data_IF_674589679094
#
_entry.id   IF_674589679094
#
_cell.length_a   1.000
_cell.length_b   1.000
_cell.length_c   1.000
_cell.angle_alpha   90.00
_cell.angle_beta   90.00
_cell.angle_gamma   90.00
#
_symmetry.space_group_name_H-M   'P 1'
#
loop_
_entity.id
_entity.type
_entity.pdbx_description
1 polymer ?
#
# COMPACT_ATOMS: atom_id res chain seq x y z
N UNK A 1 28.09 -16.52 -24.03
CA UNK A 1 27.31 -17.45 -24.52
C UNK A 1 26.22 -17.24 -23.34
N UNK A 2 24.96 -16.45 -23.34
CA UNK A 2 23.98 -16.11 -22.05
C UNK A 2 23.47 -17.37 -21.96
N UNK A 3 23.18 -17.87 -20.81
CA UNK A 3 22.11 -18.88 -20.22
C UNK A 3 20.65 -18.76 -20.71
N UNK A 4 20.15 -19.84 -21.12
CA UNK A 4 18.78 -20.07 -22.04
C UNK A 4 17.75 -19.37 -20.70
N UNK A 5 17.00 -18.15 -20.49
CA UNK A 5 16.25 -17.51 -19.54
C UNK A 5 14.94 -18.64 -19.10
N UNK A 6 14.89 -18.99 -18.10
CA UNK A 6 13.85 -20.28 -17.16
C UNK A 6 12.89 -19.65 -16.93
N UNK A 7 12.16 -20.37 -17.01
CA UNK A 7 10.49 -19.99 -16.29
C UNK A 7 10.56 -19.17 -15.08
N UNK A 8 11.82 -19.70 -14.25
CA UNK A 8 11.48 -19.43 -12.66
C UNK A 8 12.05 -17.64 -13.10
N UNK A 9 12.90 -17.75 -14.12
CA UNK A 9 13.43 -16.53 -14.26
C UNK A 9 12.47 -15.21 -14.52
N UNK A 10 11.52 -15.50 -15.24
CA UNK A 10 10.44 -14.90 -15.68
C UNK A 10 9.51 -14.45 -14.36
N UNK A 11 9.11 -15.85 -13.65
CA UNK A 11 8.68 -15.69 -12.26
C UNK A 11 8.85 -14.93 -11.56
N UNK A 12 9.93 -14.70 -11.25
CA UNK A 12 10.52 -13.83 -10.33
C UNK A 12 11.15 -12.31 -11.26
N UNK A 13 11.18 -12.21 -11.86
CA UNK A 13 11.36 -10.76 -12.69
C UNK A 13 9.90 -10.45 -12.37
N UNK A 14 8.79 -11.19 -13.28
CA UNK A 14 7.06 -10.64 -12.85
C UNK A 14 7.18 -10.02 -10.82
N UNK A 15 7.33 -11.29 -10.14
CA UNK A 15 7.04 -10.80 -8.63
C UNK A 15 8.31 -9.64 -8.44
N UNK A 16 9.38 -9.57 -9.11
CA UNK A 16 10.05 -7.60 -8.59
C UNK A 16 9.31 -6.53 -9.26
N UNK A 17 8.68 -7.02 -10.62
CA UNK A 17 8.15 -5.82 -11.43
C UNK A 17 6.51 -5.48 -10.65
N UNK A 18 6.26 -6.28 -9.71
CA UNK A 18 4.83 -6.02 -8.63
C UNK A 18 5.12 -5.33 -7.74
N UNK A 19 6.26 -6.03 -6.87
CA UNK A 19 6.52 -5.37 -5.97
C UNK A 19 6.87 -3.76 -6.31
N UNK A 20 7.76 -3.50 -7.30
CA UNK A 20 7.90 -1.99 -8.03
C UNK A 20 6.54 -1.28 -7.90
N UNK A 21 5.38 -2.05 -8.45
CA UNK A 21 4.71 -1.24 -8.88
C UNK A 21 3.96 -0.77 -7.47
N UNK A 22 3.54 -1.74 -6.73
CA UNK A 22 3.11 -1.56 -4.99
C UNK A 22 3.98 -0.53 -4.67
N UNK A 23 5.23 -0.49 -4.75
CA UNK A 23 6.23 0.45 -4.20
C UNK A 23 5.82 1.84 -4.31
N UNK A 24 5.67 2.35 -5.80
CA UNK A 24 5.33 3.21 -6.38
C UNK A 24 3.74 3.77 -6.28
N UNK A 25 2.79 3.17 -6.03
CA UNK A 25 1.39 3.15 -5.27
C UNK A 25 1.58 3.93 -4.04
N UNK A 26 1.96 3.25 -3.31
CA UNK A 26 2.40 3.30 -1.75
C UNK A 26 2.86 4.39 -1.03
N UNK A 27 4.16 5.00 -2.47
CA UNK A 27 5.04 6.17 -2.01
C UNK A 27 3.69 7.14 -2.62
N UNK A 28 2.99 7.43 -3.76
CA UNK A 28 2.10 8.08 -3.98
C UNK A 28 1.32 8.45 -3.01
N UNK A 29 1.00 7.35 -2.53
CA UNK A 29 -0.37 7.23 -1.18
C UNK A 29 -0.06 8.32 0.05
N UNK A 30 1.48 7.78 0.42
CA UNK A 30 2.15 8.82 1.48
C UNK A 30 1.96 10.16 0.90
N UNK A 31 2.64 10.28 0.01
CA UNK A 31 2.58 11.81 -0.41
C UNK A 31 1.41 12.54 -0.46
N UNK A 32 0.24 12.13 -0.85
CA UNK A 32 -1.20 12.36 -0.96
C UNK A 32 -1.60 12.77 0.12
N UNK A 33 -1.38 11.55 1.52
CA UNK A 33 -2.11 11.57 2.74
C UNK A 33 -1.08 12.54 3.38
N UNK A 34 -0.10 12.91 3.24
CA UNK A 34 0.50 14.20 3.84
C UNK A 34 0.06 15.47 3.53
N UNK A 35 -0.05 15.63 1.98
CA UNK A 35 -0.84 16.96 1.29
C UNK A 35 -2.26 17.36 1.95
N UNK A 36 -3.04 15.98 2.05
CA UNK A 36 -4.28 15.85 2.92
C UNK A 36 -4.41 16.48 3.93
N UNK A 37 -3.54 16.20 4.88
CA UNK A 37 -3.22 16.18 6.11
C UNK A 37 -2.73 17.48 6.56
N UNK A 38 -1.90 18.39 5.51
CA UNK A 38 -1.31 19.77 5.79
C UNK A 38 -2.97 20.40 5.53
N UNK A 39 -3.36 20.42 4.56
CA UNK A 39 -4.37 21.13 3.96
C UNK A 39 -5.44 21.25 4.23
N UNK A 40 -5.64 20.01 4.97
CA UNK A 40 -7.21 19.78 5.34
C UNK A 40 -8.04 19.35 4.20
N UNK A 41 -7.29 18.52 3.46
CA UNK A 41 -7.70 18.44 1.66
C UNK A 41 -8.52 17.37 1.77
N UNK A 42 -9.92 17.11 2.21
CA UNK A 42 -10.76 15.51 2.03
C UNK A 42 -10.68 15.22 0.60
N UNK A 43 -10.88 15.71 -0.14
CA UNK A 43 -10.83 15.07 -1.68
C UNK A 43 -9.62 14.57 -1.65
N UNK A 44 -8.16 14.66 -1.81
CA UNK A 44 -7.56 13.99 -1.35
C UNK A 44 -6.95 13.06 -0.75
N UNK A 45 -7.67 13.21 0.53
CA UNK A 45 -8.08 12.63 1.77
C UNK A 45 -8.74 11.03 0.87
N UNK A 46 -10.07 11.05 0.30
CA UNK A 46 -11.20 10.65 -0.23
C UNK A 46 -10.09 9.97 -1.31
N UNK A 47 -9.40 10.63 -2.37
CA UNK A 47 -8.73 9.51 -3.43
C UNK A 47 -7.58 8.50 -3.09
N UNK A 48 -6.54 8.92 -1.25
CA UNK A 48 -6.24 7.89 -0.47
C UNK A 48 -6.93 6.91 -0.21
N UNK A 49 -7.53 7.34 0.42
CA UNK A 49 -8.87 5.84 1.09
C UNK A 49 -9.33 4.99 -0.30
N UNK A 50 -9.74 5.08 -1.07
CA UNK A 50 -10.19 4.88 -2.34
C UNK A 50 -8.99 3.71 -3.17
N UNK A 51 -7.35 4.55 -3.19
CA UNK A 51 -6.51 3.93 -3.64
C UNK A 51 -6.08 2.94 -2.72
N UNK A 52 -6.40 2.55 -1.77
CA UNK A 52 -6.66 1.75 -0.52
C UNK A 52 -6.41 -0.11 -0.86
N UNK A 53 -7.49 -0.18 -1.72
CA UNK A 53 -7.96 -1.27 -2.42
C UNK A 53 -7.20 -1.82 -3.04
N UNK A 54 -6.59 -0.95 -3.85
CA UNK A 54 -5.49 -1.46 -5.03
C UNK A 54 -4.39 -1.66 -4.06
N UNK A 55 -3.87 -1.43 -2.80
CA UNK A 55 -2.81 -1.82 -2.55
C UNK A 55 -2.56 -3.10 -1.54
N UNK A 56 -3.96 -3.57 -0.89
CA UNK A 56 -4.17 -4.85 -0.35
C UNK A 56 -4.24 -5.45 -1.69
N UNK A 57 -4.94 -5.34 -3.15
CA UNK A 57 -4.92 -6.61 -4.65
C UNK A 57 -3.75 -6.57 -4.40
N UNK A 58 -2.39 -5.98 -4.44
CA UNK A 58 -1.10 -5.93 -4.77
C UNK A 58 -0.48 -6.52 -3.50
N UNK A 59 -0.77 -6.93 -2.23
CA UNK A 59 -0.49 -7.25 -1.51
C UNK A 59 -0.77 -9.14 -1.19
N UNK A 60 -2.18 -9.44 -1.87
CA UNK A 60 -2.22 -10.54 -2.18
C UNK A 60 -1.79 -11.17 -3.23
N UNK A 61 -1.44 -10.62 -4.19
CA UNK A 61 -0.90 -10.50 -5.21
C UNK A 61 0.03 -11.39 -5.06
N UNK A 62 1.03 -10.55 -4.85
CA UNK A 62 2.85 -10.67 -4.26
C UNK A 62 2.82 -12.05 -3.97
N UNK A 63 2.32 -12.46 -2.63
CA UNK A 63 2.10 -13.14 -1.60
C UNK A 63 1.57 -14.53 -2.21
N UNK A 64 0.98 -14.63 -3.01
CA UNK A 64 0.18 -15.90 -3.83
C UNK A 64 1.45 -15.95 -4.89
N UNK A 65 1.94 -15.36 -5.62
CA UNK A 65 3.18 -15.47 -6.61
C UNK A 65 4.35 -16.21 -5.88
N UNK A 66 4.36 -15.96 -4.55
CA UNK A 66 5.55 -16.54 -3.80
C UNK A 66 5.77 -17.48 -3.62
N UNK A 67 4.18 -17.84 -2.98
CA UNK A 67 3.68 -19.06 -2.44
C UNK A 67 3.73 -20.18 -3.86
N UNK A 68 3.93 -19.90 -4.73
CA UNK A 68 3.24 -20.04 -6.20
C UNK A 68 4.88 -20.68 -7.05
N UNK A 69 5.89 -19.45 -6.54
CA UNK A 69 6.93 -20.10 -6.73
C UNK A 69 7.93 -20.80 -6.17
N UNK A 70 7.31 -20.97 -4.61
CA UNK A 70 8.22 -21.56 -3.99
C UNK A 70 7.53 -23.35 -4.60
N UNK A 71 6.17 -23.50 -4.21
CA UNK A 71 5.67 -24.94 -4.76
C UNK A 71 5.66 -25.35 -5.93
N UNK A 72 5.77 -24.30 -6.86
CA UNK A 72 5.78 -24.93 -8.19
C UNK A 72 7.58 -25.27 -8.77
N UNK A 73 8.52 -24.34 -8.29
CA UNK A 73 9.97 -24.51 -8.73
C UNK A 73 10.98 -24.65 -7.87
N UNK A 74 10.50 -25.08 -6.24
CA UNK A 74 11.52 -25.38 -5.35
C UNK A 74 12.78 -24.49 -5.47
N UNK A 75 12.73 -22.98 -5.56
CA UNK A 75 14.19 -22.40 -5.81
C UNK A 75 15.24 -22.56 -4.21
N UNK A 76 16.33 -22.50 -4.52
CA UNK A 76 17.06 -22.58 -3.71
C UNK A 76 18.41 -21.51 -3.53
N UNK A 77 18.84 -21.38 -2.52
CA UNK A 77 20.03 -20.27 -2.11
C UNK A 77 19.32 -18.81 -2.40
N UNK A 78 19.83 -18.33 -3.65
CA UNK A 78 19.81 -16.51 -4.25
C UNK A 78 18.00 -16.61 -4.19
N UNK A 79 17.85 -17.97 -4.74
CA UNK A 79 16.08 -17.21 -5.53
C UNK A 79 15.44 -17.29 -4.48
N UNK A 80 15.35 -18.20 -3.33
CA UNK A 80 14.80 -18.90 -2.22
C UNK A 80 14.76 -17.37 -1.56
N UNK A 81 16.20 -17.00 -1.32
CA UNK A 81 16.11 -15.71 -0.45
C UNK A 81 15.57 -14.49 -0.96
N UNK A 82 15.11 -14.20 -2.05
CA UNK A 82 14.73 -13.47 -2.83
C UNK A 82 13.05 -13.59 -2.83
N UNK A 83 12.68 -14.38 -2.88
CA UNK A 83 11.20 -14.66 -2.30
C UNK A 83 11.00 -14.48 -1.46
N UNK A 84 12.25 -15.22 -0.12
CA UNK A 84 11.67 -14.43 1.31
C UNK A 84 11.62 -13.00 1.28
N UNK A 85 12.55 -12.40 0.52
CA UNK A 85 12.26 -10.99 0.88
C UNK A 85 11.70 -10.37 0.49
N UNK A 86 11.05 -10.84 -0.77
CA UNK A 86 10.13 -10.03 -1.68
C UNK A 86 8.87 -10.25 -0.50
N UNK A 87 8.46 -11.45 0.35
CA UNK A 87 7.34 -11.24 1.57
C UNK A 87 7.94 -10.89 2.43
N UNK A 88 8.59 -10.51 3.11
CA UNK A 88 9.01 -9.50 3.87
C UNK A 88 8.92 -7.79 3.38
N UNK A 89 9.27 -7.65 2.19
CA UNK A 89 8.87 -6.52 1.61
C UNK A 89 7.62 -5.84 1.61
N UNK A 90 6.56 -7.01 0.72
CA UNK A 90 5.34 -7.18 1.04
C UNK A 90 4.51 -6.28 2.38
N UNK A 91 4.89 -7.04 3.31
CA UNK A 91 4.06 -6.85 4.20
C UNK A 91 4.48 -5.26 4.37
N UNK A 92 5.67 -5.34 4.92
CA UNK A 92 6.53 -3.72 5.12
C UNK A 92 5.07 -2.76 3.86
N UNK A 93 5.13 -3.01 2.99
CA UNK A 93 4.60 -2.01 1.88
C UNK A 93 2.83 -1.63 2.28
N UNK A 94 2.44 -2.68 2.45
CA UNK A 94 0.69 -2.87 3.04
C UNK A 94 1.21 -1.60 4.38
N UNK A 95 1.43 -2.26 5.12
CA UNK A 95 1.61 -1.38 6.38
C UNK A 95 1.75 -0.08 6.33
N UNK A 96 2.51 0.09 5.16
CA UNK A 96 2.91 1.48 4.78
C UNK A 96 1.55 2.08 4.23
N UNK A 97 0.89 1.58 3.19
CA UNK A 97 -0.53 2.13 3.14
C UNK A 97 -1.42 1.94 3.94
N UNK A 98 -1.42 1.15 4.65
CA UNK A 98 -2.81 1.64 6.27
C UNK A 98 -2.32 2.37 7.10
N UNK A 99 -0.91 2.62 6.56
CA UNK A 99 -0.37 4.34 7.75
C UNK A 99 -1.14 5.30 6.80
N UNK A 100 -1.08 5.31 5.65
CA UNK A 100 -1.55 6.63 4.64
C UNK A 100 -2.79 6.83 4.90
N UNK A 101 -3.80 5.35 4.85
CA UNK A 101 -5.32 5.51 4.92
C UNK A 101 -5.94 5.91 6.39
N UNK A 102 -4.85 5.24 7.53
CA UNK A 102 -5.08 5.97 8.94
C UNK A 102 -5.06 7.24 8.71
N UNK A 103 -4.15 8.18 7.97
CA UNK A 103 -4.05 9.49 8.28
C UNK A 103 -5.65 10.20 7.29
N UNK A 104 -5.58 9.72 5.97
CA UNK A 104 -6.56 9.76 5.28
C UNK A 104 -8.00 9.93 6.07
N UNK A 105 -8.17 8.73 6.77
CA UNK A 105 -9.20 9.24 7.49
C UNK A 105 -9.72 9.98 9.01
N UNK A 106 -8.46 10.02 9.15
CA UNK A 106 -8.03 11.45 10.21
C UNK A 106 -8.73 12.49 9.49
N UNK A 107 -7.99 12.97 8.32
CA UNK A 107 -8.51 14.03 7.86
C UNK A 107 -9.79 14.26 7.59
N UNK A 108 -10.72 12.80 6.69
CA UNK A 108 -11.98 12.94 6.82
C UNK A 108 -12.57 13.70 8.04
N UNK A 109 -12.52 13.25 8.98
CA UNK A 109 -13.33 13.58 10.63
C UNK A 109 -13.16 14.46 10.96
N UNK A 110 -12.13 15.91 10.77
CA UNK A 110 -11.53 16.98 11.16
C UNK A 110 -12.50 17.62 11.72
N UNK A 111 -13.90 18.16 10.62
CA UNK A 111 -14.99 19.02 10.68
C UNK A 111 -15.75 17.84 10.89
N UNK A 112 -16.06 17.55 11.89
CA UNK A 112 -17.44 16.80 12.30
C UNK A 112 -16.97 16.82 14.18
N UNK A 113 -16.23 17.50 14.47
CA UNK A 113 -15.40 18.14 15.45
C UNK A 113 -15.94 19.69 15.92
N UNK A 114 -15.87 20.19 14.43
CA UNK A 114 -15.81 21.50 14.73
C UNK A 114 -17.27 22.18 14.33
N UNK A 115 -18.47 21.71 14.44
CA UNK A 115 -19.34 22.07 14.62
C UNK A 115 -20.23 21.60 15.93
N UNK A 116 -19.41 20.93 16.50
CA UNK A 116 -19.77 20.50 17.85
C UNK A 116 -19.63 21.81 18.96
N UNK A 117 -18.71 22.34 18.60
CA UNK A 117 -17.66 23.30 19.58
C UNK A 117 -18.66 24.57 19.20
N UNK A 118 -19.50 25.30 17.98
CA UNK A 118 -20.61 25.93 18.39
C UNK A 118 -21.07 26.01 19.57
N UNK A 119 -21.46 27.28 20.30
CA UNK A 119 -22.54 27.44 21.59
C UNK A 119 -23.69 27.02 20.83
N UNK A 120 -24.49 26.21 21.62
CA UNK A 120 -26.25 26.78 20.80
C UNK A 120 -26.61 27.68 21.16
N UNK A 121 -27.72 28.45 20.21
CA UNK A 121 -27.95 29.90 20.61
C UNK A 121 -28.94 29.92 21.75
N UNK A 122 -29.36 28.60 21.91
CA UNK A 122 -30.19 28.23 23.28
C UNK A 122 -29.84 29.23 24.70
N UNK A 123 -28.38 29.20 24.91
CA UNK A 123 -27.61 30.05 26.28
C UNK A 123 -27.73 31.56 26.10
N UNK A 124 -28.24 32.33 24.95
CA UNK A 124 -28.24 33.46 24.57
C UNK A 124 -30.11 34.19 24.85
N UNK A 125 -30.42 33.67 25.63
CA UNK A 125 -31.96 33.52 25.78
C UNK A 125 -32.82 33.67 27.25
#
# INVERSE_FOLDING_TARGET
MEEPVTHLDIELQTLKNDLNDMFGLVVKQLDKAKRALIDIDKDLAHEVRANEKRVNGFELKIDRDCEGIIALYKPVAVDLRLVLAALKINMNLERIGDIADGIAQFVVQIEQNQEKLEPSDELLK
#
